data_IF_643842463989
#
_entry.id   IF_643842463989
#
_cell.length_a   1.000
_cell.length_b   1.000
_cell.length_c   1.000
_cell.angle_alpha   90.00
_cell.angle_beta   90.00
_cell.angle_gamma   90.00
#
_symmetry.space_group_name_H-M   'P 1'
#
loop_
_entity.id
_entity.type
_entity.pdbx_description
1 polymer ?
#
# COMPACT_ATOMS: atom_id res chain seq x y z
N UNK A 1 20.94 5.78 13.91
CA UNK A 1 19.83 6.85 14.26
C UNK A 1 18.41 5.18 13.98
N UNK A 2 17.26 5.11 14.30
CA UNK A 2 16.41 4.03 14.31
C UNK A 2 15.39 4.39 13.27
N UNK A 3 15.35 3.93 12.26
CA UNK A 3 13.99 3.63 11.21
C UNK A 3 12.93 2.35 11.81
N UNK A 4 12.00 2.60 11.62
CA UNK A 4 11.21 1.96 11.50
C UNK A 4 10.09 1.80 10.07
N UNK A 5 9.66 0.40 9.74
CA UNK A 5 8.94 0.53 8.67
C UNK A 5 7.26 0.36 9.77
N UNK A 6 6.55 0.94 8.99
CA UNK A 6 4.91 0.56 9.45
C UNK A 6 4.36 -0.05 8.09
N UNK A 7 3.19 -0.91 8.40
CA UNK A 7 2.80 -2.03 7.90
C UNK A 7 1.65 -2.10 7.59
N UNK A 8 0.24 -1.73 7.00
CA UNK A 8 -0.90 -2.30 7.26
C UNK A 8 -0.90 -3.41 6.29
N UNK A 9 -1.63 -4.75 7.04
CA UNK A 9 -1.71 -6.18 5.95
C UNK A 9 -2.98 -6.91 6.62
N UNK A 10 -3.30 -7.48 5.79
CA UNK A 10 -4.54 -7.99 6.05
C UNK A 10 -4.61 -9.52 4.87
N UNK A 11 -4.73 -10.83 5.08
CA UNK A 11 -4.66 -12.02 4.05
C UNK A 11 -3.67 -11.73 3.77
N UNK A 12 -2.27 -11.55 3.94
CA UNK A 12 -1.43 -11.72 3.05
C UNK A 12 0.11 -12.86 3.12
N UNK A 13 -0.67 -13.78 4.15
CA UNK A 13 0.81 -15.23 3.98
C UNK A 13 1.27 -15.83 2.76
N UNK A 14 0.67 -15.81 1.51
CA UNK A 14 1.28 -16.07 0.63
C UNK A 14 2.44 -15.00 -0.35
N UNK A 15 1.73 -13.66 -0.09
CA UNK A 15 2.67 -12.60 -0.63
C UNK A 15 4.06 -12.40 0.20
N UNK A 16 4.19 -12.24 1.29
CA UNK A 16 4.71 -11.77 2.35
C UNK A 16 6.12 -12.50 1.92
N UNK A 17 6.40 -13.86 1.92
CA UNK A 17 7.46 -14.00 1.69
C UNK A 17 7.99 -14.32 0.51
N UNK A 18 7.32 -13.57 -0.13
CA UNK A 18 7.83 -13.29 -1.61
C UNK A 18 8.33 -11.90 -1.82
N UNK A 19 7.53 -10.51 -0.76
CA UNK A 19 7.97 -9.14 -0.81
C UNK A 19 8.99 -9.63 0.38
N UNK A 20 9.26 -10.10 1.28
CA UNK A 20 10.23 -10.09 2.15
C UNK A 20 11.64 -10.37 1.74
N UNK A 21 11.44 -11.21 0.12
CA UNK A 21 12.93 -11.07 -0.17
C UNK A 21 13.38 -10.28 -0.90
N UNK A 22 13.00 -9.08 -0.76
CA UNK A 22 13.37 -7.50 -1.28
C UNK A 22 13.27 -6.80 0.50
N UNK A 23 12.91 -6.81 1.12
CA UNK A 23 12.30 -6.05 2.53
C UNK A 23 13.30 -6.47 3.19
N UNK A 24 14.04 -7.88 3.24
CA UNK A 24 15.31 -8.30 4.38
C UNK A 24 16.15 -7.38 4.29
N UNK A 25 16.54 -7.02 3.03
CA UNK A 25 17.85 -6.41 2.77
C UNK A 25 17.78 -4.57 3.15
N UNK A 26 16.73 -4.27 3.07
CA UNK A 26 16.10 -2.90 3.94
C UNK A 26 16.69 -2.35 5.30
N UNK A 27 17.17 -1.32 5.76
CA UNK A 27 18.47 -0.83 6.65
C UNK A 27 17.08 -0.37 7.94
N UNK A 28 15.91 -1.51 8.02
CA UNK A 28 15.12 -0.93 9.05
C UNK A 28 15.22 -1.83 10.49
N UNK A 29 15.41 -1.17 11.32
CA UNK A 29 15.81 -1.84 12.31
C UNK A 29 14.56 -2.47 13.00
N UNK A 30 13.13 -2.09 12.77
CA UNK A 30 12.11 -2.56 13.37
C UNK A 30 10.93 -2.82 12.41
N UNK A 31 10.15 -3.39 12.52
CA UNK A 31 8.74 -3.62 11.25
C UNK A 31 7.77 -3.91 12.29
N UNK A 32 6.98 -2.72 12.00
CA UNK A 32 5.61 -2.65 12.95
C UNK A 32 4.53 -2.59 11.45
N UNK A 33 3.98 -4.03 12.34
CA UNK A 33 2.67 -4.84 11.38
C UNK A 33 1.39 -4.08 12.30
N UNK A 34 0.34 -3.89 11.63
CA UNK A 34 -1.02 -3.83 12.11
C UNK A 34 -1.99 -4.68 11.12
N UNK A 35 -2.23 -5.79 12.01
CA UNK A 35 -3.09 -6.67 10.71
C UNK A 35 -4.72 -6.18 11.63
N UNK A 36 -5.21 -6.54 10.27
CA UNK A 36 -6.67 -6.37 9.90
C UNK A 36 -7.14 -7.39 10.31
N UNK A 37 -7.19 -7.86 11.16
CA UNK A 37 -8.23 -9.00 11.58
C UNK A 37 -7.86 -9.98 10.33
N UNK A 38 -6.86 -10.80 9.65
CA UNK A 38 -6.13 -11.87 9.18
C UNK A 38 -6.94 -12.94 9.23
N UNK A 39 -7.61 -13.93 8.34
CA UNK A 39 -8.24 -14.90 8.62
C UNK A 39 -7.71 -16.11 8.24
N UNK A 40 -6.64 -15.80 7.54
CA UNK A 40 -5.17 -17.18 7.03
C UNK A 40 -3.98 -17.01 8.06
N UNK A 41 -3.02 -17.53 7.68
CA UNK A 41 -1.88 -17.57 8.26
C UNK A 41 -0.42 -16.40 8.19
N UNK A 42 -1.15 -15.03 8.37
CA UNK A 42 -0.15 -13.82 8.03
C UNK A 42 0.29 -13.40 9.35
N UNK A 43 -0.50 -13.42 10.79
CA UNK A 43 0.44 -13.41 11.66
C UNK A 43 1.97 -14.13 11.70
N UNK A 44 1.70 -15.79 11.89
CA UNK A 44 2.72 -16.49 11.85
C UNK A 44 3.95 -16.58 10.65
N UNK A 45 3.38 -15.62 9.96
CA UNK A 45 4.27 -15.86 8.73
C UNK A 45 5.16 -14.71 8.68
N UNK A 46 4.48 -13.45 9.47
CA UNK A 46 5.12 -12.25 10.05
C UNK A 46 6.47 -12.80 11.23
N UNK A 47 5.96 -13.58 11.78
CA UNK A 47 6.59 -14.01 13.15
C UNK A 47 7.53 -14.76 12.58
N UNK A 48 7.67 -15.60 12.02
CA UNK A 48 8.71 -16.70 11.04
C UNK A 48 9.59 -15.90 10.33
N UNK A 49 9.03 -14.92 9.34
CA UNK A 49 10.22 -13.73 8.46
C UNK A 49 10.77 -13.09 9.15
N UNK A 50 10.05 -12.25 10.18
CA UNK A 50 10.67 -10.65 10.67
C UNK A 50 11.94 -11.20 11.93
N UNK A 51 10.92 -12.55 12.85
CA UNK A 51 11.23 -12.89 14.04
C UNK A 51 11.31 -11.82 15.16
N UNK A 52 12.50 -11.19 15.63
CA UNK A 52 12.61 -10.20 16.74
C UNK A 52 12.33 -8.62 16.38
N UNK A 53 12.78 -8.54 15.01
CA UNK A 53 12.18 -7.27 14.57
C UNK A 53 11.37 -7.18 14.31
N UNK A 54 9.86 -7.80 14.56
CA UNK A 54 8.66 -7.62 14.02
C UNK A 54 7.56 -7.12 15.18
N UNK A 55 7.13 -6.20 14.99
CA UNK A 55 5.97 -6.12 16.67
C UNK A 55 4.35 -6.07 15.67
N UNK A 56 3.91 -6.96 16.06
CA UNK A 56 2.36 -6.74 15.40
C UNK A 56 1.18 -6.70 16.08
N UNK A 57 0.73 -5.76 15.60
CA UNK A 57 -0.81 -5.48 16.45
C UNK A 57 -1.87 -6.20 16.03
N UNK A 58 -2.23 -7.06 16.44
CA UNK A 58 -3.53 -7.72 15.84
C UNK A 58 -4.75 -7.35 16.51
N UNK A 59 -5.55 -6.68 15.09
CA UNK A 59 -6.84 -6.20 15.09
C UNK A 59 -8.28 -7.04 15.30
N UNK A 60 -9.09 -6.26 16.43
CA UNK A 60 -9.97 -7.20 17.02
C UNK A 60 -11.48 -6.58 16.34
N UNK A 61 -11.53 -5.85 15.18
CA UNK A 61 -12.10 -5.05 14.62
C UNK A 61 -13.25 -5.91 13.25
N UNK A 62 -14.38 -5.82 13.50
CA UNK A 62 -15.42 -5.81 13.15
C UNK A 62 -15.79 -5.32 11.19
N UNK A 63 -15.12 -3.72 11.58
CA UNK A 63 -15.41 -2.69 10.57
C UNK A 63 -13.34 -1.99 10.02
N UNK A 64 -13.39 -2.34 8.90
CA UNK A 64 -11.90 -1.53 8.54
C UNK A 64 -12.19 -0.25 9.19
N UNK A 65 -10.93 0.05 9.14
CA UNK A 65 -10.60 1.66 9.97
C UNK A 65 -9.19 2.02 9.72
N UNK A 66 -8.64 2.28 8.42
CA UNK A 66 -7.17 2.58 7.87
C UNK A 66 -6.47 3.35 8.70
N UNK A 67 -7.62 4.93 9.75
CA UNK A 67 -6.99 5.64 9.83
C UNK A 67 -6.55 5.57 11.23
N UNK A 68 -7.26 4.26 11.89
CA UNK A 68 -6.95 4.37 13.54
C UNK A 68 -5.79 3.03 13.39
N UNK A 69 -5.62 2.48 12.46
CA UNK A 69 -4.46 1.23 12.33
C UNK A 69 -3.36 1.76 12.02
N UNK A 70 -3.20 3.00 11.22
CA UNK A 70 -2.04 4.29 10.81
C UNK A 70 -1.92 4.93 11.96
N UNK A 71 -2.67 5.08 12.76
CA UNK A 71 -2.63 6.19 13.82
C UNK A 71 -1.71 5.56 15.27
N UNK A 72 -2.78 4.33 15.33
CA UNK A 72 -1.98 3.26 16.17
C UNK A 72 -0.56 2.76 16.12
N UNK A 73 0.17 2.46 14.53
CA UNK A 73 1.60 2.13 14.22
C UNK A 73 2.32 3.70 14.60
N UNK A 74 2.29 4.66 14.13
CA UNK A 74 2.94 5.99 14.07
C UNK A 74 2.50 6.66 15.96
N UNK A 75 1.83 5.90 16.75
CA UNK A 75 1.77 6.58 18.32
C UNK A 75 3.22 5.37 18.75
N UNK A 76 3.00 4.16 18.80
CA UNK A 76 3.64 3.19 18.59
C UNK A 76 5.17 3.76 18.44
N UNK A 77 5.25 3.95 17.34
CA UNK A 77 7.11 4.45 16.33
C UNK A 77 7.31 5.64 17.54
N UNK A 78 5.93 6.44 17.56
CA UNK A 78 7.13 7.52 18.65
C UNK A 78 7.18 7.35 20.00
N UNK A 79 6.63 6.63 20.75
CA UNK A 79 6.83 5.95 22.01
C UNK A 79 8.14 4.84 22.25
N UNK A 80 8.28 4.54 21.08
CA UNK A 80 9.70 3.40 20.83
C UNK A 80 11.10 4.55 19.93
N UNK A 81 10.42 5.77 20.47
CA UNK A 81 11.59 6.99 19.79
C UNK A 81 12.50 6.61 18.30
N UNK A 82 11.43 6.47 17.20
CA UNK A 82 11.59 6.22 15.96
C UNK A 82 12.30 7.75 15.65
N UNK A 83 13.36 7.75 15.01
CA UNK A 83 14.50 8.48 14.14
C UNK A 83 13.29 9.04 13.03
N UNK A 84 13.01 7.90 12.34
CA UNK A 84 12.25 8.14 10.95
C UNK A 84 11.19 6.98 11.07
N UNK A 85 10.35 6.98 10.19
CA UNK A 85 9.43 6.00 10.04
C UNK A 85 9.25 5.88 8.07
N UNK A 86 9.50 4.60 8.02
CA UNK A 86 9.00 4.44 6.42
C UNK A 86 7.70 3.76 6.71
N UNK A 87 6.71 4.25 5.75
CA UNK A 87 5.27 4.19 5.71
C UNK A 87 4.84 3.53 4.66
N UNK A 88 4.97 1.85 4.29
CA UNK A 88 4.41 1.22 3.57
C UNK A 88 3.49 0.00 3.03
N UNK A 89 2.66 -0.25 2.25
CA UNK A 89 1.61 -1.15 2.26
C UNK A 89 2.66 -2.50 2.56
N UNK A 90 1.95 -3.63 2.34
CA UNK A 90 2.18 -5.38 1.92
C UNK A 90 2.49 -5.12 0.63
N UNK A 91 1.66 -4.55 -0.18
CA UNK A 91 2.60 -4.71 -1.70
C UNK A 91 3.17 -3.39 -2.53
N UNK A 92 4.01 -3.38 -1.52
CA UNK A 92 5.01 -1.51 -1.54
C UNK A 92 6.38 -2.16 -1.67
N UNK A 93 7.47 -2.53 -2.61
CA UNK A 93 8.46 -1.77 -2.71
C UNK A 93 9.31 -0.60 -2.88
N UNK A 94 10.53 -0.60 -1.88
CA UNK A 94 10.97 0.94 -2.28
C UNK A 94 12.34 0.52 -3.70
N UNK A 95 12.46 1.41 -4.77
CA UNK A 95 13.40 1.50 -6.15
C UNK A 95 14.81 0.76 -5.14
N UNK A 96 15.75 0.13 -6.59
CA UNK A 96 17.13 -0.17 -6.20
C UNK A 96 17.74 0.93 -6.31
N UNK A 97 17.02 2.14 -6.57
CA UNK A 97 18.07 3.57 -6.59
C UNK A 97 17.83 4.29 -4.77
N UNK A 98 16.45 4.08 -4.84
CA UNK A 98 16.24 4.52 -3.30
C UNK A 98 17.07 4.05 -2.19
N UNK A 99 17.49 2.46 -2.31
CA UNK A 99 18.29 1.73 -1.50
C UNK A 99 19.81 2.43 -1.70
N UNK A 100 20.05 2.08 -2.62
CA UNK A 100 21.44 3.02 -3.10
C UNK A 100 21.50 4.78 -2.40
N UNK A 101 20.61 5.11 -2.49
CA UNK A 101 20.59 6.37 -2.20
C UNK A 101 20.20 6.80 -0.08
N UNK A 102 20.19 4.98 0.59
CA UNK A 102 19.57 5.44 1.79
C UNK A 102 21.05 5.84 2.73
N UNK A 103 21.82 5.48 2.65
CA UNK A 103 22.47 6.74 3.85
C UNK A 103 22.47 8.15 3.71
N UNK A 104 22.77 8.43 2.24
CA UNK A 104 22.36 10.25 1.70
C UNK A 104 21.10 10.60 2.50
N UNK A 105 19.52 9.61 2.52
CA UNK A 105 18.71 10.30 2.81
C UNK A 105 18.69 10.18 3.82
N UNK A 106 18.94 9.45 5.30
CA UNK A 106 19.02 9.27 6.62
C UNK A 106 20.16 10.15 7.29
N UNK A 107 20.92 10.29 6.77
CA UNK A 107 22.18 11.06 7.54
C UNK A 107 22.53 12.72 6.63
N UNK A 108 21.44 13.31 5.70
CA UNK A 108 21.51 14.40 5.55
C UNK A 108 20.25 15.22 6.60
N UNK A 109 20.73 15.94 6.99
CA UNK A 109 20.06 17.11 7.38
C UNK A 109 18.53 17.26 6.68
N UNK A 110 17.86 16.37 6.62
CA UNK A 110 16.09 16.56 5.58
C UNK A 110 15.63 18.00 6.15
N UNK A 111 16.01 19.03 5.36
CA UNK A 111 15.84 20.70 5.52
C UNK A 111 14.42 20.56 4.31
N UNK A 112 13.64 19.00 3.72
CA UNK A 112 12.69 19.53 3.13
C UNK A 112 12.01 17.61 3.48
N UNK A 113 10.55 18.09 2.90
CA UNK A 113 9.48 16.95 3.14
C UNK A 113 10.08 16.35 1.59
N UNK A 114 10.51 14.89 1.31
CA UNK A 114 10.48 14.27 -0.10
C UNK A 114 9.48 13.48 -0.25
N UNK A 115 9.16 14.36 -1.16
CA UNK A 115 8.18 12.62 -2.09
C UNK A 115 8.55 12.72 -3.52
N UNK A 116 8.10 10.96 -3.04
CA UNK A 116 8.65 10.25 -3.99
C UNK A 116 7.71 9.35 -5.02
N UNK A 117 7.75 9.55 -6.77
CA UNK A 117 6.91 8.81 -7.28
C UNK A 117 6.28 7.74 -6.90
N UNK A 118 5.31 7.36 -6.98
CA UNK A 118 4.80 5.91 -6.50
C UNK A 118 4.24 5.20 -8.17
N UNK A 119 5.37 4.30 -8.18
CA UNK A 119 4.69 3.52 -9.83
C UNK A 119 3.62 2.52 -9.63
N UNK A 120 2.88 2.60 -9.70
CA UNK A 120 1.67 1.54 -9.91
C UNK A 120 1.80 0.99 -11.07
N UNK A 121 2.75 -0.39 -11.00
CA UNK A 121 2.71 -1.55 -11.94
C UNK A 121 2.09 -2.09 -12.83
N UNK A 122 1.49 -2.82 -13.61
CA UNK A 122 0.83 -3.67 -14.34
C UNK A 122 1.22 -4.72 -15.13
N UNK A 123 0.47 -5.60 -14.86
CA UNK A 123 1.44 -6.76 -15.42
C UNK A 123 2.47 -7.23 -15.50
N UNK A 124 3.69 -6.30 -15.33
CA UNK A 124 4.64 -6.68 -14.77
C UNK A 124 5.60 -5.72 -13.74
N UNK A 125 6.38 -5.61 -13.14
CA UNK A 125 7.16 -4.70 -12.59
C UNK A 125 7.91 -3.32 -14.05
N UNK A 126 8.19 -3.93 -15.01
CA UNK A 126 9.13 -3.26 -15.74
C UNK A 126 8.43 -2.24 -16.73
N UNK A 127 6.68 -2.31 -16.41
CA UNK A 127 5.51 -1.88 -17.31
C UNK A 127 5.07 -0.83 -15.83
N UNK A 128 4.97 0.21 -16.10
CA UNK A 128 3.64 1.19 -15.05
C UNK A 128 2.32 1.86 -15.89
N UNK A 129 1.63 2.22 -15.07
CA UNK A 129 0.21 2.60 -15.08
C UNK A 129 0.65 4.17 -15.44
N UNK A 130 0.34 4.83 -17.02
CA UNK A 130 0.13 6.05 -16.82
C UNK A 130 -1.18 7.05 -17.38
N UNK A 131 -2.14 6.66 -16.78
CA UNK A 131 -3.37 7.44 -17.06
C UNK A 131 -3.51 8.43 -16.52
N UNK A 132 -4.63 9.15 -16.83
CA UNK A 132 -4.46 11.24 -15.81
C UNK A 132 -4.17 10.86 -14.53
N UNK A 133 -5.25 9.76 -13.93
CA UNK A 133 -4.96 9.50 -12.57
C UNK A 133 -3.96 9.26 -11.99
N UNK A 134 -2.62 8.85 -12.16
CA UNK A 134 -1.38 8.40 -11.68
C UNK A 134 -0.35 9.21 -12.25
N UNK A 135 -0.90 10.35 -13.28
CA UNK A 135 0.29 11.29 -13.71
C UNK A 135 0.45 12.11 -12.22
N UNK A 136 1.89 12.44 -12.46
CA UNK A 136 2.44 12.87 -11.13
C UNK A 136 2.15 12.46 -9.95
N UNK A 137 2.21 11.22 -9.42
CA UNK A 137 1.54 10.65 -8.57
C UNK A 137 2.45 10.39 -7.39
N UNK A 138 3.42 11.87 -6.92
CA UNK A 138 4.20 11.60 -5.53
C UNK A 138 3.45 11.53 -4.48
N UNK A 139 4.54 11.02 -3.50
CA UNK A 139 3.80 10.66 -2.03
C UNK A 139 4.91 10.80 -0.81
N UNK A 140 4.84 11.17 0.30
CA UNK A 140 5.42 10.80 1.27
C UNK A 140 5.70 9.25 0.99
N UNK A 141 6.67 8.80 1.66
CA UNK A 141 6.90 7.51 2.18
C UNK A 141 7.72 7.26 3.70
N UNK A 142 8.73 8.46 3.96
CA UNK A 142 9.75 8.29 4.63
C UNK A 142 9.33 9.67 5.55
N UNK A 143 9.05 9.44 6.86
CA UNK A 143 8.55 10.49 7.36
C UNK A 143 9.72 10.77 8.36
N UNK A 144 10.86 11.63 8.81
CA UNK A 144 11.33 12.48 9.86
C UNK A 144 10.32 12.61 11.41
N UNK A 145 10.19 11.86 12.06
CA UNK A 145 9.59 12.11 13.44
C UNK A 145 9.49 13.48 13.95
N UNK A 146 10.90 13.62 14.22
CA UNK A 146 11.31 14.89 14.62
C UNK A 146 10.07 16.24 14.15
N UNK A 147 10.01 16.17 12.90
CA UNK A 147 8.98 17.17 12.09
C UNK A 147 7.62 16.91 11.87
N UNK A 148 7.18 15.93 12.48
CA UNK A 148 5.82 15.82 12.04
C UNK A 148 5.05 15.76 13.05
N UNK A 149 4.03 16.27 12.46
CA UNK A 149 2.87 17.18 13.34
C UNK A 149 2.18 15.58 13.92
N UNK A 150 1.73 16.00 15.25
CA UNK A 150 0.65 15.10 15.86
C UNK A 150 -0.47 15.41 15.18
N UNK A 151 -1.55 14.53 14.60
CA UNK A 151 -2.34 14.41 13.58
C UNK A 151 -3.48 13.55 14.00
N UNK A 152 -4.46 14.27 14.13
CA UNK A 152 -5.98 13.58 14.58
C UNK A 152 -6.40 13.15 12.91
N UNK A 153 -5.96 11.53 12.65
CA UNK A 153 -5.98 10.88 11.95
C UNK A 153 -7.95 10.18 11.87
N UNK A 154 -8.85 10.73 12.58
CA UNK A 154 -9.95 9.47 12.98
C UNK A 154 -10.96 10.36 12.11
N UNK A 155 -10.77 11.94 11.58
CA UNK A 155 -11.46 12.29 10.34
C UNK A 155 -11.80 11.49 8.93
N UNK A 156 -11.17 10.68 8.81
CA UNK A 156 -10.10 9.69 7.73
C UNK A 156 -10.81 8.24 8.13
N UNK A 157 -12.10 7.62 7.22
CA UNK A 157 -12.40 6.09 7.37
C UNK A 157 -11.55 5.56 6.44
N UNK A 158 -11.30 6.03 5.32
CA UNK A 158 -10.76 5.30 4.38
C UNK A 158 -9.84 6.64 3.23
N UNK A 159 -8.70 5.61 2.75
CA UNK A 159 -8.13 6.37 1.83
C UNK A 159 -7.29 7.84 2.93
N UNK A 160 -6.72 7.17 4.16
CA UNK A 160 -6.35 8.08 5.08
C UNK A 160 -4.63 8.27 4.44
N UNK A 161 -4.42 9.77 4.39
CA UNK A 161 -2.92 9.86 3.99
C UNK A 161 -2.27 8.93 5.15
N UNK A 162 -0.94 8.66 4.05
CA UNK A 162 -0.16 7.42 4.85
C UNK A 162 0.65 8.18 5.78
N UNK A 163 1.00 9.52 5.66
CA UNK A 163 1.46 10.30 6.26
C UNK A 163 1.18 11.37 6.94
N UNK A 164 0.97 12.20 8.06
CA UNK A 164 0.97 13.29 8.63
C UNK A 164 1.57 14.25 8.08
N UNK A 165 0.78 15.53 8.62
CA UNK A 165 1.31 16.90 7.64
C UNK A 165 3.07 16.92 8.42
N UNK A 166 4.05 17.18 7.55
CA UNK A 166 5.23 16.91 8.02
C UNK A 166 5.77 18.81 7.78
N UNK A 167 6.41 19.14 8.43
CA UNK A 167 6.42 20.79 8.73
C UNK A 167 7.98 21.50 8.13
N UNK A 168 8.17 20.63 7.02
CA UNK A 168 9.18 21.04 5.99
C UNK A 168 9.06 21.56 4.54
N UNK A 169 9.43 22.21 4.08
CA UNK A 169 9.36 22.42 2.38
C UNK A 169 9.19 20.86 1.58
N UNK A 170 8.28 20.98 0.63
CA UNK A 170 8.42 19.77 -0.26
C UNK A 170 9.43 19.72 -1.66
N UNK A 171 10.19 19.16 -1.42
CA UNK A 171 11.10 18.59 -2.43
C UNK A 171 10.59 17.20 -3.12
N UNK A 172 10.81 17.16 -4.46
CA UNK A 172 10.40 15.74 -5.46
C UNK A 172 11.74 15.11 -5.95
N UNK A 173 11.59 14.00 -5.37
CA UNK A 173 12.72 13.02 -5.64
C UNK A 173 12.31 12.48 -7.11
N UNK A 174 13.28 12.41 -8.55
CA UNK A 174 12.89 12.15 -9.82
C UNK A 174 13.44 10.60 -9.65
N UNK A 175 14.57 10.43 -8.91
CA UNK A 175 15.81 9.35 -9.69
C UNK A 175 15.22 7.73 -8.27
N UNK A 176 14.46 8.25 -7.27
CA UNK A 176 14.15 7.09 -6.89
C UNK A 176 12.23 7.04 -6.61
N UNK A 177 11.92 5.56 -6.11
CA UNK A 177 9.95 5.84 -5.92
C UNK A 177 9.79 4.30 -5.07
N UNK A 178 8.56 4.09 -5.01
CA UNK A 178 8.14 3.16 -4.95
C UNK A 178 7.37 2.58 -5.77
N UNK A 179 7.59 1.19 -5.64
CA UNK A 179 6.60 0.30 -6.69
C UNK A 179 5.62 -0.07 -5.64
N UNK A 180 4.30 -0.15 -6.65
CA UNK A 180 3.36 -0.35 -6.22
C UNK A 180 2.29 -1.80 -7.07
N UNK A 181 2.40 -3.24 -6.81
CA UNK A 181 2.05 -4.28 -7.05
C UNK A 181 0.88 -4.45 -7.27
N UNK A 182 0.00 -3.37 -6.71
CA UNK A 182 -1.75 -3.59 -6.77
C UNK A 182 -2.42 -3.66 -7.84
N UNK A 183 -1.56 -3.43 -9.09
CA UNK A 183 -1.96 -3.61 -10.19
C UNK A 183 -1.56 -5.05 -11.64
N UNK A 184 -0.22 -5.12 -10.43
CA UNK A 184 0.26 -6.25 -10.94
C UNK A 184 -0.07 -7.14 -11.79
N UNK A 185 -0.92 -7.38 -11.26
CA UNK A 185 -2.27 -8.81 -11.31
C UNK A 185 -3.71 -8.18 -11.73
N UNK A 186 -4.18 -7.66 -12.97
CA UNK A 186 -5.45 -7.22 -13.58
C UNK A 186 -6.59 -7.69 -12.81
N UNK A 187 -6.74 -8.96 -13.04
CA UNK A 187 -8.05 -9.46 -12.02
C UNK A 187 -7.85 -9.50 -10.76
N UNK A 188 -6.85 -9.38 -10.05
CA UNK A 188 -6.78 -8.99 -8.35
C UNK A 188 -7.20 -7.73 -8.29
N UNK A 189 -6.69 -6.90 -9.10
CA UNK A 189 -6.98 -5.22 -9.25
C UNK A 189 -8.55 -4.95 -9.36
N UNK A 190 -9.57 -6.31 -10.81
CA UNK A 190 -10.38 -5.55 -10.65
C UNK A 190 -11.33 -6.01 -9.57
N UNK A 191 -11.10 -7.07 -9.11
CA UNK A 191 -12.14 -7.90 -7.91
C UNK A 191 -12.08 -6.47 -6.51
N UNK A 192 -10.43 -5.92 -6.14
CA UNK A 192 -10.47 -5.10 -5.29
C UNK A 192 -11.42 -4.09 -5.51
N UNK A 193 -11.42 -3.70 -6.82
CA UNK A 193 -11.93 -2.33 -7.04
C UNK A 193 -13.70 -2.72 -6.87
N UNK A 194 -14.38 -3.82 -7.33
CA UNK A 194 -15.41 -3.94 -7.32
C UNK A 194 -15.79 -3.75 -5.77
N UNK A 195 -14.72 -4.44 -4.77
CA UNK A 195 -14.80 -4.76 -3.19
C UNK A 195 -14.93 -3.62 -2.99
N UNK A 196 -14.52 -2.48 -3.04
CA UNK A 196 -14.42 -0.94 -2.91
C UNK A 196 -15.74 -0.34 -3.34
N UNK A 197 -16.48 -0.72 -4.54
CA UNK A 197 -17.45 -0.03 -5.11
C UNK A 197 -18.75 -0.90 -3.74
N UNK A 198 -18.78 -1.97 -3.86
CA UNK A 198 -19.68 -2.66 -2.98
C UNK A 198 -19.57 -2.25 -1.85
N UNK A 199 -18.24 -2.19 -1.01
CA UNK A 199 -17.99 -1.78 0.45
C UNK A 199 -18.47 -0.49 0.79
N UNK A 200 -17.79 0.68 -0.18
CA UNK A 200 -18.39 2.02 0.09
C UNK A 200 -19.89 2.29 0.24
N UNK A 201 -20.89 1.48 -1.43
CA UNK A 201 -21.78 1.68 -1.07
C UNK A 201 -22.73 1.39 -0.15
N UNK A 202 -22.89 -0.03 0.17
CA UNK A 202 -22.99 -0.44 1.46
C UNK A 202 -22.53 0.13 2.90
N UNK A 203 -21.52 0.93 3.03
CA UNK A 203 -21.20 1.29 4.31
C UNK A 203 -21.76 2.92 4.21
N UNK A 204 -21.72 4.21 3.73
CA UNK A 204 -21.45 4.70 3.54
C UNK A 204 -22.70 5.41 2.70
N UNK A 205 -23.58 4.63 2.11
CA UNK A 205 -24.91 4.78 1.03
C UNK A 205 -24.67 6.03 0.39
N UNK A 206 -23.29 6.17 -0.68
CA UNK A 206 -23.36 6.75 -1.42
C UNK A 206 -24.23 6.38 -2.46
N UNK A 207 -25.04 7.25 -3.72
CA UNK A 207 -25.51 6.86 -4.77
C UNK A 207 -24.59 6.26 -5.78
N UNK A 208 -25.36 5.45 -6.35
CA UNK A 208 -24.58 4.28 -7.41
C UNK A 208 -23.94 5.14 -8.54
N UNK A 209 -24.46 6.40 -9.11
CA UNK A 209 -23.67 6.99 -9.93
C UNK A 209 -22.54 8.11 -9.37
N UNK A 210 -22.51 7.63 -7.74
CA UNK A 210 -21.35 8.61 -7.46
C UNK A 210 -20.46 7.36 -7.46
N UNK A 211 -20.67 6.57 -6.97
CA UNK A 211 -19.46 5.53 -6.82
C UNK A 211 -18.99 4.92 -8.40
N UNK A 212 -19.75 4.79 -8.91
CA UNK A 212 -19.75 4.71 -10.19
C UNK A 212 -18.44 5.46 -11.18
N UNK A 213 -18.87 6.22 -10.87
CA UNK A 213 -18.10 7.46 -11.82
C UNK A 213 -16.79 7.94 -10.90
N UNK A 214 -16.44 7.26 -9.53
CA UNK A 214 -15.41 6.99 -8.98
C UNK A 214 -14.47 6.03 -9.40
N UNK A 215 -15.28 4.75 -9.46
CA UNK A 215 -14.06 3.52 -9.52
C UNK A 215 -14.45 3.06 -11.44
N UNK A 216 -15.28 3.37 -11.73
CA UNK A 216 -15.38 3.31 -13.02
C UNK A 216 -14.28 3.54 -13.95
N UNK A 217 -13.79 4.72 -13.91
CA UNK A 217 -12.23 5.64 -14.84
C UNK A 217 -11.14 4.69 -14.94
N UNK A 218 -11.44 3.85 -13.06
CA UNK A 218 -9.65 3.64 -12.43
C UNK A 218 -9.95 1.95 -13.12
N UNK A 219 -10.85 1.65 -13.87
CA UNK A 219 -11.28 0.14 -14.29
C UNK A 219 -11.84 -0.45 -15.89
N UNK A 220 -12.14 0.61 -16.30
CA UNK A 220 -13.41 0.54 -17.34
C UNK A 220 -11.85 0.37 -18.51
N UNK A 221 -10.57 0.58 -18.22
CA UNK A 221 -9.20 0.36 -19.04
C UNK A 221 -8.53 -0.43 -18.92
N UNK A 222 -8.64 -1.43 -18.08
CA UNK A 222 -8.15 -2.73 -17.98
C UNK A 222 -6.47 -2.51 -19.34
N UNK A 223 -6.43 -1.72 -20.31
CA UNK A 223 -6.19 -1.29 -21.22
C UNK A 223 -5.13 -0.46 -20.84
N UNK A 224 -4.69 -0.38 -19.68
CA UNK A 224 -4.00 0.80 -19.38
C UNK A 224 -3.33 1.61 -20.20
N UNK A 225 -2.83 2.71 -20.44
CA UNK A 225 -1.56 3.28 -21.17
C UNK A 225 -0.75 2.82 -19.95
N UNK A 226 0.47 2.59 -20.72
CA UNK A 226 1.53 1.26 -20.50
C UNK A 226 2.82 2.17 -20.92
N UNK A 227 3.42 2.49 -20.02
CA UNK A 227 4.99 2.89 -20.33
C UNK A 227 5.78 1.60 -19.56
N UNK A 228 7.47 1.87 -20.05
CA UNK A 228 8.05 1.29 -19.12
C UNK A 228 8.67 1.86 -17.96
N UNK A 229 8.72 1.25 -17.05
CA UNK A 229 9.67 1.34 -15.92
C UNK A 229 10.80 1.72 -16.10
N UNK A 230 11.53 2.89 -15.51
CA UNK A 230 12.62 3.12 -15.68
C UNK A 230 13.57 1.90 -15.20
N UNK A 231 14.46 2.11 -15.74
CA UNK A 231 15.51 0.66 -15.31
C UNK A 231 16.08 0.82 -14.03
N UNK A 232 16.81 2.01 -13.27
CA UNK A 232 17.49 2.29 -12.64
C UNK A 232 16.24 2.41 -11.09
N UNK A 233 14.69 2.49 -11.62
CA UNK A 233 13.39 2.28 -10.40
C UNK A 233 13.29 0.67 -10.34
N UNK A 234 13.37 -0.35 -11.18
CA UNK A 234 13.10 -1.49 -11.16
C UNK A 234 14.23 -2.53 -11.49
N UNK A 235 15.02 -2.68 -11.48
CA UNK A 235 16.46 -3.39 -11.90
C UNK A 235 16.88 -4.14 -10.54
N UNK A 236 17.11 -5.17 -10.88
CA UNK A 236 16.59 -6.73 -10.38
C UNK A 236 15.66 -6.99 -9.34
N UNK A 237 14.71 -6.28 -9.78
CA UNK A 237 13.15 -6.67 -8.93
C UNK A 237 12.60 -7.23 -10.15
N UNK A 238 12.56 -8.80 -9.68
CA UNK A 238 11.83 -9.60 -10.64
C UNK A 238 10.34 -10.37 -9.76
N UNK A 239 8.92 -10.03 -9.93
CA UNK A 239 8.10 -10.04 -9.20
C UNK A 239 7.10 -11.45 -9.95
N UNK A 240 6.89 -12.22 -9.57
CA UNK A 240 5.43 -13.20 -9.77
C UNK A 240 4.47 -12.26 -9.72
N UNK A 241 3.60 -12.05 -10.54
CA UNK A 241 2.05 -11.64 -10.30
C UNK A 241 1.24 -12.55 -10.25
N UNK A 242 1.47 -13.74 -10.57
CA UNK A 242 0.36 -14.79 -10.74
C UNK A 242 0.05 -15.43 -9.36
N UNK A 243 1.32 -15.00 -8.26
CA UNK A 243 1.10 -15.24 -6.79
C UNK A 243 -0.18 -14.55 -5.99
N UNK A 244 -0.69 -13.32 -6.85
CA UNK A 244 -2.41 -12.90 -6.43
C UNK A 244 -3.73 -13.58 -7.13
N UNK A 245 -3.27 -14.50 -7.98
CA UNK A 245 -4.44 -15.23 -8.05
C UNK A 245 -4.91 -16.33 -7.23
N UNK A 246 -3.92 -16.89 -6.69
CA UNK A 246 -4.32 -17.42 -5.23
C UNK A 246 -4.22 -17.29 -3.60
N UNK A 247 -4.17 -15.61 -3.13
CA UNK A 247 -3.93 -15.13 -2.12
C UNK A 247 -5.82 -15.16 -1.46
N UNK A 248 -5.79 -15.28 -0.29
CA UNK A 248 -7.12 -15.65 0.36
C UNK A 248 -8.02 -14.63 0.23
N UNK A 249 -7.35 -12.87 0.13
CA UNK A 249 -7.93 -12.07 -0.26
C UNK A 249 -9.14 -11.73 -1.39
N UNK A 250 -8.88 -13.05 -2.58
CA UNK A 250 -9.56 -12.74 -3.70
C UNK A 250 -10.67 -13.83 -3.44
N UNK A 251 -10.84 -14.84 -2.60
CA UNK A 251 -12.36 -15.29 -1.95
C UNK A 251 -13.04 -14.31 -1.05
N UNK A 252 -12.10 -13.68 -0.14
CA UNK A 252 -12.93 -12.74 0.63
C UNK A 252 -13.60 -11.61 -0.24
N UNK A 253 -12.93 -11.20 -0.95
CA UNK A 253 -13.44 -9.95 -2.31
C UNK A 253 -15.04 -10.48 -3.18
N UNK A 254 -14.46 -11.78 -3.50
CA UNK A 254 -15.75 -12.49 -4.18
C UNK A 254 -16.93 -12.73 -3.26
N UNK A 255 -16.98 -13.16 -1.91
CA UNK A 255 -17.86 -13.45 -1.37
C UNK A 255 -18.78 -12.36 -1.08
N UNK A 256 -17.79 -10.99 -0.36
CA UNK A 256 -18.45 -9.81 0.11
C UNK A 256 -19.54 -9.53 -1.33
N UNK A 257 -18.68 -9.60 -2.72
CA UNK A 257 -19.40 -8.82 -3.68
C UNK A 257 -21.13 -9.27 -3.66
N UNK A 258 -20.65 -10.94 -3.20
CA UNK A 258 -21.66 -11.92 -4.17
C UNK A 258 -22.64 -11.85 -2.88
N UNK A 259 -22.49 -11.47 -1.58
CA UNK A 259 -23.41 -11.36 -0.56
C UNK A 259 -23.89 -9.92 -0.58
N UNK A 260 -23.50 -9.36 -1.36
CA UNK A 260 -24.00 -7.70 -1.15
C UNK A 260 -24.30 -6.93 -2.58
N UNK A 261 -24.53 -8.08 -3.41
CA UNK A 261 -24.54 -7.93 -5.24
C UNK A 261 -25.50 -7.27 -5.42
N UNK A 262 -25.35 -6.15 -6.34
CA UNK A 262 -26.07 -4.60 -6.71
C UNK A 262 -25.55 -4.95 -8.55
N UNK A 263 -26.55 -5.23 -9.39
CA UNK A 263 -25.99 -5.59 -10.83
C UNK A 263 -25.80 -4.07 -11.35
N UNK A 264 -26.17 -2.94 -10.76
CA UNK A 264 -25.89 -1.76 -11.06
C UNK A 264 -24.55 -0.86 -10.44
N UNK A 265 -23.38 -1.61 -9.63
CA UNK A 265 -22.34 -1.66 -9.38
C UNK A 265 -21.20 -2.30 -10.44
N UNK A 266 -21.99 -3.27 -10.71
CA UNK A 266 -20.94 -4.42 -11.56
C UNK A 266 -20.75 -3.66 -13.18
N UNK A 267 -19.69 -3.11 -13.67
CA UNK A 267 -19.82 -2.34 -14.64
C UNK A 267 -18.74 -2.82 -15.34
N UNK A 268 -17.62 -3.83 -15.09
CA UNK A 268 -16.69 -3.94 -15.03
C UNK A 268 -16.57 -5.13 -14.69
N UNK A 269 -15.71 -6.34 -14.98
CA UNK A 269 -14.89 -7.40 -13.90
C UNK A 269 -16.18 -8.56 -13.66
N UNK A 270 -17.05 -8.26 -14.27
CA UNK A 270 -18.05 -9.70 -14.22
C UNK A 270 -17.72 -11.10 -14.52
N UNK A 271 -16.83 -11.14 -15.47
CA UNK A 271 -16.20 -12.22 -15.83
C UNK A 271 -15.44 -12.91 -14.80
N UNK A 272 -14.70 -12.32 -13.62
CA UNK A 272 -14.31 -12.36 -12.45
C UNK A 272 -14.51 -13.20 -11.64
N UNK A 273 -16.43 -12.73 -11.72
CA UNK A 273 -16.79 -13.07 -10.33
C UNK A 273 -17.00 -14.51 -10.36
N UNK A 274 -16.49 -15.56 -11.56
CA UNK A 274 -17.19 -16.72 -11.42
C UNK A 274 -15.92 -17.36 -11.61
#
# INVERSE_FOLDING_TARGET
>A
MKVQANVMIQNEALILPHVYEYWKDYPIDKWVFYDDNSSDDTVNVIKSLFGNKAVVFEGKRTEFNESHNRAMMLEFSRGDNADFVLSIDADELLSTSWLKGWEFIINGNLKYDIEYYWYNVVGTVRKIRQDPMYVNNYRTFLLPMQHTAKFDMSQYKYHTPRTPPIRLEKARCVDAGVIHLQAINKRYYALKQLWYKHYEYKTWNHPEDYINRRYDPVVNNLDFREVDTPEHICDGIDFDASIYDEIEKVKGYKDYIMEHYNPKLVTFGKEYLN
#
